data_IF_818517040423
#
_entry.id   IF_818517040423
#
_cell.length_a   1.000
_cell.length_b   1.000
_cell.length_c   1.000
_cell.angle_alpha   90.00
_cell.angle_beta   90.00
_cell.angle_gamma   90.00
#
_symmetry.space_group_name_H-M   'P 1'
#
loop_
_entity.id
_entity.type
_entity.pdbx_description
1 polymer ?
#
# COMPACT_ATOMS: atom_id res chain seq x y z
N UNK A 1 23.14 -9.22 18.26
CA UNK A 1 22.63 -8.62 16.76
C UNK A 1 20.76 -9.02 16.40
N UNK A 2 20.12 -8.36 17.21
CA UNK A 2 18.51 -8.31 16.73
C UNK A 2 18.37 -7.58 15.52
N UNK A 3 18.08 -8.47 14.45
CA UNK A 3 17.55 -7.74 13.21
C UNK A 3 15.98 -7.83 13.77
N UNK A 4 15.82 -6.30 14.00
CA UNK A 4 14.56 -5.72 13.87
C UNK A 4 13.79 -5.91 12.92
N UNK A 5 13.14 -7.20 12.78
CA UNK A 5 11.80 -7.42 11.86
C UNK A 5 10.67 -6.27 12.05
N UNK A 6 10.98 -5.73 11.13
CA UNK A 6 10.00 -4.20 10.67
C UNK A 6 8.47 -4.88 10.42
N UNK A 7 7.90 -5.83 11.23
CA UNK A 7 6.20 -5.13 10.69
C UNK A 7 5.73 -3.91 11.20
N UNK A 8 6.35 -3.42 9.79
CA UNK A 8 5.32 -1.97 10.24
C UNK A 8 4.13 -1.99 10.21
N UNK A 9 3.26 -2.08 11.17
CA UNK A 9 1.93 -1.88 11.84
C UNK A 9 1.74 -0.34 11.36
N UNK A 10 2.36 0.21 10.64
CA UNK A 10 1.62 1.79 10.28
C UNK A 10 0.35 1.57 11.32
N UNK A 11 0.49 2.30 12.12
CA UNK A 11 -0.87 2.80 12.73
C UNK A 11 -1.08 3.85 11.62
N UNK A 12 -2.64 3.98 10.89
CA UNK A 12 -2.53 5.41 9.86
C UNK A 12 -2.47 6.74 10.95
N UNK A 13 -1.48 7.53 11.26
CA UNK A 13 -1.53 8.93 11.56
C UNK A 13 -1.55 9.36 9.86
N UNK A 14 -3.31 9.88 10.16
CA UNK A 14 -2.90 10.81 9.04
C UNK A 14 -2.28 11.51 8.79
N UNK A 15 -1.25 11.52 7.68
CA UNK A 15 -0.36 12.70 7.33
C UNK A 15 -1.29 13.40 6.22
N UNK A 16 -2.04 14.58 6.92
CA UNK A 16 -3.25 15.29 6.34
C UNK A 16 -2.73 16.14 5.06
N UNK A 17 -2.49 15.56 3.99
CA UNK A 17 -2.42 16.14 2.47
C UNK A 17 -4.22 15.99 2.05
N UNK A 18 -4.45 17.52 2.07
CA UNK A 18 -5.77 17.40 1.81
C UNK A 18 -5.43 17.98 0.02
N UNK A 19 -5.75 17.18 -0.82
CA UNK A 19 -5.78 17.15 -2.40
C UNK A 19 -7.51 16.95 -3.35
N UNK A 20 -7.39 18.21 -3.14
CA UNK A 20 -8.82 18.27 -4.35
C UNK A 20 -10.23 17.72 -3.59
N UNK A 21 -10.43 18.07 -2.02
CA UNK A 21 -11.63 17.70 -1.25
C UNK A 21 -11.80 16.07 -1.07
N UNK A 22 -10.81 15.22 -1.17
CA UNK A 22 -10.44 13.79 -0.29
C UNK A 22 -8.97 13.79 0.10
N UNK A 23 -9.14 13.55 1.60
CA UNK A 23 -8.00 13.12 2.40
C UNK A 23 -7.47 12.02 1.96
N UNK A 24 -6.00 11.84 2.08
CA UNK A 24 -5.04 10.62 2.06
C UNK A 24 -4.95 10.04 3.73
N UNK A 25 -4.77 8.83 3.39
CA UNK A 25 -4.86 8.05 4.68
C UNK A 25 -3.41 7.95 5.16
N UNK A 26 -2.80 7.46 3.55
CA UNK A 26 -1.45 7.23 3.55
C UNK A 26 -1.37 7.34 1.95
N UNK A 27 0.14 8.73 1.91
CA UNK A 27 0.20 9.06 0.73
C UNK A 27 1.09 8.18 -0.64
N UNK A 28 1.15 8.29 -1.27
CA UNK A 28 1.74 7.70 -2.63
C UNK A 28 3.28 7.54 -2.23
N UNK A 29 3.27 5.71 -2.04
CA UNK A 29 4.66 5.38 -2.24
C UNK A 29 5.12 3.91 -2.54
N UNK A 30 6.09 3.44 -2.16
CA UNK A 30 6.42 2.13 -2.19
C UNK A 30 6.74 1.36 -1.26
N UNK A 31 6.96 0.21 -1.05
CA UNK A 31 7.36 -0.51 0.64
C UNK A 31 9.03 -1.01 0.26
N UNK A 32 9.59 -0.19 0.83
CA UNK A 32 11.05 -0.20 0.58
C UNK A 32 11.62 -2.02 1.26
N UNK A 33 10.45 -3.04 1.73
CA UNK A 33 10.46 -4.33 2.34
C UNK A 33 11.05 -5.50 1.21
N UNK A 34 10.62 -6.68 1.54
CA UNK A 34 10.63 -7.75 0.90
C UNK A 34 9.14 -7.95 0.17
N UNK A 35 8.26 -8.02 1.22
CA UNK A 35 7.01 -8.59 1.23
C UNK A 35 6.45 -7.73 2.38
N UNK A 36 5.24 -7.24 1.78
CA UNK A 36 4.34 -6.81 2.63
C UNK A 36 2.88 -7.38 3.12
N UNK A 37 2.73 -8.01 4.25
CA UNK A 37 0.90 -8.49 4.13
C UNK A 37 0.16 -7.62 4.79
N UNK A 38 -1.01 -7.12 4.04
CA UNK A 38 -1.93 -6.58 4.54
C UNK A 38 -3.34 -6.91 4.74
N UNK A 39 -3.86 -6.99 5.96
CA UNK A 39 -5.12 -7.53 6.77
C UNK A 39 -5.78 -6.22 6.65
N UNK A 40 -7.21 -6.37 5.31
CA UNK A 40 -7.91 -5.31 5.42
C UNK A 40 -9.16 -5.38 6.30
N UNK A 41 -10.23 -4.08 6.71
CA UNK A 41 -11.55 -4.15 7.00
C UNK A 41 -12.13 -4.29 5.85
N UNK A 42 -14.01 -3.90 6.24
CA UNK A 42 -14.77 -4.07 5.37
C UNK A 42 -14.88 -2.85 4.75
N UNK A 43 -14.33 -1.52 4.99
CA UNK A 43 -14.04 -0.41 4.66
C UNK A 43 -13.14 0.04 3.21
N UNK A 44 -12.10 -1.03 3.36
CA UNK A 44 -10.97 -0.55 2.26
C UNK A 44 -10.19 1.18 1.86
N UNK A 45 -9.72 1.25 1.13
CA UNK A 45 -9.56 2.61 0.76
C UNK A 45 -8.18 2.54 -0.11
N UNK A 46 -7.01 1.62 0.03
CA UNK A 46 -6.12 0.83 -0.98
C UNK A 46 -6.15 1.47 -2.22
N UNK A 47 -5.37 2.10 -2.97
CA UNK A 47 -5.29 2.31 -4.52
C UNK A 47 -4.03 1.82 -4.75
N UNK A 48 -3.78 0.93 -5.85
CA UNK A 48 -2.61 0.73 -6.75
C UNK A 48 -2.59 1.27 -7.99
N UNK A 49 -1.21 1.66 -7.80
CA UNK A 49 -0.98 2.05 -9.31
C UNK A 49 -0.67 1.54 -10.27
N UNK A 50 -1.37 1.07 -11.74
CA UNK A 50 -1.33 0.37 -12.84
C UNK A 50 -0.04 0.97 -14.01
N UNK A 51 0.91 0.38 -13.46
CA UNK A 51 2.15 1.04 -14.84
C UNK A 51 1.45 1.03 -15.93
N UNK A 52 0.88 0.34 -16.32
CA UNK A 52 0.60 -0.24 -18.10
C UNK A 52 -0.02 1.37 -18.93
N UNK A 53 -0.72 2.39 -17.86
CA UNK A 53 -1.73 2.90 -17.82
C UNK A 53 -1.64 4.41 -17.03
N UNK A 54 -0.64 4.42 -16.26
CA UNK A 54 -0.78 4.83 -14.89
C UNK A 54 -1.95 5.22 -13.94
N UNK A 55 -2.92 4.33 -14.35
CA UNK A 55 -4.76 4.22 -13.65
C UNK A 55 -4.40 3.84 -12.28
N UNK A 56 -4.74 4.86 -11.21
CA UNK A 56 -5.00 4.30 -9.65
C UNK A 56 -6.38 3.06 -9.74
N UNK A 57 -6.02 1.69 -9.25
CA UNK A 57 -7.03 0.85 -9.45
C UNK A 57 -7.11 0.83 -8.11
N UNK A 58 -8.57 0.73 -7.64
CA UNK A 58 -9.09 0.60 -5.77
C UNK A 58 -9.21 -0.85 -5.76
N UNK A 59 -8.16 -1.47 -4.66
CA UNK A 59 -8.75 -2.73 -4.15
C UNK A 59 -9.68 -3.09 -3.00
N UNK A 60 -10.66 -4.31 -3.87
CA UNK A 60 -11.77 -4.63 -3.37
C UNK A 60 -11.43 -5.19 -1.60
N UNK A 61 -12.02 -4.88 -0.98
CA UNK A 61 -11.88 -5.76 0.62
C UNK A 61 -12.16 -7.01 0.08
N UNK A 62 -11.60 -8.27 0.59
CA UNK A 62 -11.59 -9.81 0.18
C UNK A 62 -12.30 -10.18 1.86
N UNK A 63 -13.10 -10.99 2.23
CA UNK A 63 -13.20 -11.09 3.67
C UNK A 63 -12.08 -12.76 3.85
N UNK A 64 -11.51 -12.55 4.38
CA UNK A 64 -10.61 -13.82 5.15
C UNK A 64 -9.25 -13.59 4.22
N UNK A 65 -9.35 -12.85 3.55
CA UNK A 65 -7.72 -12.92 2.85
C UNK A 65 -6.62 -11.83 3.00
N UNK A 66 -5.54 -11.59 2.74
CA UNK A 66 -4.30 -11.30 2.70
C UNK A 66 -4.37 -10.66 1.41
N UNK A 67 -3.83 -8.95 1.43
CA UNK A 67 -3.30 -8.48 0.17
C UNK A 67 -1.53 -8.67 0.24
N UNK A 68 -1.53 -9.08 -0.44
CA UNK A 68 0.10 -9.23 -0.47
C UNK A 68 1.01 -8.31 -1.56
N UNK A 69 1.43 -7.58 -1.38
CA UNK A 69 2.67 -7.05 -2.01
C UNK A 69 4.23 -6.73 -2.27
N UNK A 70 4.63 -7.02 -3.10
CA UNK A 70 6.24 -6.85 -3.30
C UNK A 70 6.68 -5.90 -3.15
N UNK A 71 7.83 -5.63 -2.19
CA UNK A 71 8.82 -4.37 -1.79
C UNK A 71 9.65 -4.31 -3.10
N UNK A 72 10.48 -3.16 -2.97
CA UNK A 72 11.83 -2.84 -3.36
C UNK A 72 13.05 -3.67 -3.24
N UNK A 73 13.08 -4.34 -2.39
CA UNK A 73 14.17 -5.56 -1.99
C UNK A 73 13.58 -6.78 -2.76
N UNK A 74 12.80 -7.16 -2.92
CA UNK A 74 12.61 -8.17 -3.87
C UNK A 74 12.53 -7.73 -5.45
N UNK A 75 12.12 -6.44 -5.92
CA UNK A 75 12.40 -5.97 -6.82
C UNK A 75 14.24 -6.08 -7.76
N UNK A 76 14.75 -5.49 -7.10
CA UNK A 76 16.17 -6.23 -7.07
C UNK A 76 16.78 -6.66 -7.07
N UNK A 77 16.42 -7.78 -6.06
CA UNK A 77 17.06 -9.29 -5.91
C UNK A 77 16.79 -9.93 -7.31
N UNK A 78 14.97 -9.65 -7.82
CA UNK A 78 14.54 -10.69 -8.91
C UNK A 78 15.36 -9.47 -10.60
N UNK A 79 15.95 -8.72 -10.15
CA UNK A 79 16.54 -8.09 -11.53
C UNK A 79 15.42 -7.49 -12.18
N UNK A 80 14.22 -6.40 -11.67
CA UNK A 80 13.26 -6.40 -11.97
C UNK A 80 11.93 -7.33 -12.56
N UNK A 81 12.38 -8.77 -12.23
CA UNK A 81 11.37 -9.90 -12.51
C UNK A 81 10.14 -9.12 -12.28
N UNK A 82 9.89 -8.88 -10.30
CA UNK A 82 9.12 -8.65 -10.28
C UNK A 82 8.89 -7.43 -9.93
N UNK A 83 7.34 -6.60 -9.41
CA UNK A 83 7.32 -5.21 -9.63
C UNK A 83 7.04 -4.60 -7.76
N UNK A 84 7.99 -3.75 -7.29
CA UNK A 84 7.63 -2.82 -6.52
C UNK A 84 6.32 -1.63 -7.06
N UNK A 85 4.76 -1.84 -6.71
CA UNK A 85 4.49 -0.68 -7.06
C UNK A 85 4.00 -0.34 -6.06
N UNK A 86 3.62 1.52 -6.73
CA UNK A 86 3.40 2.44 -6.05
C UNK A 86 1.90 2.39 -5.55
N UNK A 87 1.47 2.86 -4.25
CA UNK A 87 -0.01 2.62 -3.55
C UNK A 87 -0.11 3.55 -3.08
N UNK A 88 -1.44 4.17 -2.43
CA UNK A 88 -1.34 5.08 -1.45
C UNK A 88 -2.88 4.53 -0.62
N UNK A 89 -3.03 4.98 0.12
CA UNK A 89 -4.42 4.64 0.92
C UNK A 89 -5.58 6.07 1.03
N UNK A 90 -6.69 6.11 0.47
CA UNK A 90 -7.52 6.95 0.35
C UNK A 90 -8.42 7.05 1.81
N UNK A 91 -8.72 8.13 2.18
CA UNK A 91 -10.08 8.23 3.22
C UNK A 91 -11.17 7.72 2.92
N UNK A 92 -12.02 7.13 3.54
CA UNK A 92 -13.17 7.21 3.23
C UNK A 92 -14.28 8.66 4.10
N UNK A 93 -14.87 9.79 3.25
CA UNK A 93 -15.50 10.28 3.30
C UNK A 93 -16.86 10.35 4.12
N UNK A 94 -17.12 8.58 4.10
CA UNK A 94 -18.70 8.70 4.25
C UNK A 94 -18.33 7.70 5.38
N UNK A 95 -17.36 7.46 6.09
CA UNK A 95 -17.48 6.31 7.95
C UNK A 95 -16.07 7.07 8.31
#
# INVERSE_FOLDING_TARGET
MAADLWLGIREIVPQKCRLYGRSLGVGRHKDSGALTFLAQDDVGGLEVNRKTDGEWVRVKPTPDAYIINVGDIVQVWSNDTYESVEHRVMENSER
#
